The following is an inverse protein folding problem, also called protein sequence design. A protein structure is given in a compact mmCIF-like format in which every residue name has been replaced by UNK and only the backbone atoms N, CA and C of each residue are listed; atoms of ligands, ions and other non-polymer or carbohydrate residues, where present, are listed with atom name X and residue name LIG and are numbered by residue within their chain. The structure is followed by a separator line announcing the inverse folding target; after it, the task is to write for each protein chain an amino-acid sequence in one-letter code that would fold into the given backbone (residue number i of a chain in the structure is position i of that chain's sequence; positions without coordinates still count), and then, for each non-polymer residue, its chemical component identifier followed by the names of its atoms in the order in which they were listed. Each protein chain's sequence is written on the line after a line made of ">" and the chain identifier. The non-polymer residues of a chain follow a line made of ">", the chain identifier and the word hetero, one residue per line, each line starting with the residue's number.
data_IF_182608388089
#
_entry.id   IF_182608388089
#
_cell.length_a   1.000
_cell.length_b   1.000
_cell.length_c   1.000
_cell.angle_alpha   90.00
_cell.angle_beta   90.00
_cell.angle_gamma   90.00
#
_symmetry.space_group_name_H-M   'P 1'
#
loop_
_entity.id
_entity.type
_entity.pdbx_description
1 polymer ?
#
# COMPACT_ATOMS: atom_id res chain seq x y z
N UNK A 1 -14.82 -14.94 -12.67
CA UNK A 1 -14.48 -14.33 -13.89
C UNK A 1 -12.77 -14.17 -13.20
N UNK A 2 -12.01 -14.24 -14.51
CA UNK A 2 -10.65 -14.94 -14.17
C UNK A 2 -9.91 -13.40 -13.86
N UNK A 3 -9.20 -13.98 -13.17
CA UNK A 3 -8.47 -13.18 -12.58
C UNK A 3 -6.53 -12.53 -12.77
N UNK A 4 -6.32 -13.65 -13.90
CA UNK A 4 -5.00 -13.47 -14.23
C UNK A 4 -5.37 -12.29 -15.86
N UNK A 5 -4.01 -11.54 -15.29
CA UNK A 5 -3.74 -11.37 -17.08
C UNK A 5 -3.16 -12.10 -17.69
N UNK A 6 -3.15 -12.04 -19.23
CA UNK A 6 -3.53 -12.71 -20.34
C UNK A 6 -3.24 -11.87 -21.90
N UNK A 7 -1.89 -12.94 -22.32
CA UNK A 7 -1.65 -12.22 -23.64
C UNK A 7 -2.76 -13.30 -24.66
N UNK A 8 -3.39 -12.28 -25.74
CA UNK A 8 -4.46 -12.40 -26.57
C UNK A 8 -3.65 -12.62 -28.16
N UNK A 9 -3.60 -13.45 -28.39
CA UNK A 9 -2.38 -14.08 -29.34
C UNK A 9 -3.43 -13.41 -30.79
N UNK A 10 -2.68 -12.89 -32.05
CA UNK A 10 -3.99 -12.70 -33.15
C UNK A 10 -4.15 -13.87 -33.58
N UNK A 11 -5.00 -14.43 -33.34
CA UNK A 11 -5.57 -15.70 -34.30
C UNK A 11 -6.30 -15.45 -35.59
N UNK A 12 -6.64 -13.94 -35.89
CA UNK A 12 -6.81 -13.87 -37.47
C UNK A 12 -5.46 -13.72 -38.11
N UNK A 13 -4.38 -13.22 -37.64
CA UNK A 13 -2.81 -13.14 -38.30
C UNK A 13 -2.45 -14.43 -38.51
N UNK A 14 -2.52 -15.22 -37.19
CA UNK A 14 -1.82 -16.89 -37.29
C UNK A 14 -2.58 -17.86 -38.51
N UNK A 15 -4.05 -17.93 -38.07
CA UNK A 15 -4.81 -18.43 -39.31
C UNK A 15 -4.46 -18.31 -40.83
N UNK A 16 -4.38 -17.23 -40.87
CA UNK A 16 -4.00 -16.32 -42.63
C UNK A 16 -2.76 -16.71 -42.59
N UNK A 17 -1.78 -16.65 -42.09
CA UNK A 17 -0.46 -17.30 -42.18
C UNK A 17 -0.21 -18.51 -42.94
N UNK A 18 -0.99 -19.31 -41.77
CA UNK A 18 -1.24 -20.86 -41.78
C UNK A 18 -2.08 -21.46 -43.00
N UNK A 19 -3.34 -20.82 -43.54
CA UNK A 19 -3.62 -20.88 -44.77
C UNK A 19 -2.65 -20.42 -46.05
N UNK A 20 -2.03 -19.97 -45.89
CA UNK A 20 -0.52 -19.52 -46.72
C UNK A 20 -0.08 -20.46 -47.01
N UNK A 21 0.59 -20.80 -45.83
CA UNK A 21 1.64 -21.63 -45.94
C UNK A 21 1.23 -22.96 -46.69
N UNK A 22 0.11 -23.35 -46.16
CA UNK A 22 -0.66 -25.13 -46.42
C UNK A 22 -0.64 -24.66 -47.96
N UNK A 23 -1.77 -23.55 -48.59
CA UNK A 23 -1.48 -23.18 -49.97
C UNK A 23 -0.28 -23.45 -50.68
N UNK A 24 0.99 -22.78 -49.97
CA UNK A 24 2.16 -23.06 -50.80
C UNK A 24 2.65 -24.71 -51.08
N UNK A 25 2.67 -25.21 -49.77
CA UNK A 25 2.32 -26.78 -49.59
C UNK A 25 2.27 -27.74 -50.54
N UNK A 26 0.88 -27.70 -50.66
CA UNK A 26 0.23 -27.94 -52.02
C UNK A 26 0.88 -27.74 -53.07
N UNK A 27 0.84 -26.05 -53.20
CA UNK A 27 1.50 -25.78 -54.53
C UNK A 27 2.85 -26.66 -55.45
N UNK A 28 3.33 -26.72 -54.20
CA UNK A 28 5.23 -27.17 -54.41
C UNK A 28 5.34 -28.46 -53.88
N UNK A 29 4.55 -28.95 -53.39
CA UNK A 29 4.40 -30.56 -53.10
C UNK A 29 5.81 -30.60 -52.03
N UNK A 30 6.04 -29.14 -51.64
CA UNK A 30 7.22 -29.88 -50.26
C UNK A 30 6.14 -29.44 -48.80
N UNK A 31 7.14 -30.60 -48.16
CA UNK A 31 6.43 -30.30 -46.95
C UNK A 31 7.69 -30.51 -45.59
N UNK A 32 8.27 -29.67 -45.92
CA UNK A 32 9.64 -29.01 -45.08
C UNK A 32 8.74 -28.84 -43.72
N UNK A 33 9.04 -28.70 -42.43
CA UNK A 33 8.18 -28.41 -41.32
C UNK A 33 8.92 -26.89 -41.52
N UNK A 34 7.41 -25.58 -41.73
CA UNK A 34 7.83 -24.52 -41.03
C UNK A 34 7.04 -24.05 -39.86
N UNK A 35 7.80 -23.48 -38.73
CA UNK A 35 7.47 -22.56 -37.73
C UNK A 35 7.54 -21.06 -37.99
N UNK A 36 6.14 -20.74 -37.52
CA UNK A 36 5.93 -18.87 -37.59
C UNK A 36 5.46 -18.92 -36.18
N UNK A 37 5.81 -17.88 -36.11
CA UNK A 37 5.48 -16.82 -34.47
C UNK A 37 4.50 -15.50 -35.37
N UNK A 38 3.80 -15.58 -34.63
CA UNK A 38 2.68 -14.68 -35.03
C UNK A 38 2.59 -13.74 -33.63
N UNK A 39 2.22 -12.36 -34.04
CA UNK A 39 2.38 -11.43 -32.86
C UNK A 39 1.07 -11.48 -31.70
N UNK A 40 1.40 -10.62 -31.00
CA UNK A 40 0.44 -10.51 -29.54
C UNK A 40 -0.45 -9.65 -30.12
N UNK A 41 -1.26 -9.96 -30.50
CA UNK A 41 -2.90 -8.79 -30.80
C UNK A 41 -3.18 -7.45 -29.51
N UNK A 42 -2.63 -7.88 -28.20
CA UNK A 42 -3.29 -7.70 -27.14
C UNK A 42 -2.69 -8.34 -26.07
N UNK A 43 -2.51 -7.22 -25.05
CA UNK A 43 -2.42 -7.78 -23.47
C UNK A 43 -3.57 -7.25 -23.04
N UNK A 44 -4.54 -8.75 -22.55
CA UNK A 44 -5.77 -8.42 -21.02
C UNK A 44 -5.15 -8.13 -20.02
N UNK A 45 -5.48 -6.82 -19.94
CA UNK A 45 -5.19 -6.51 -18.26
C UNK A 45 -6.05 -7.13 -17.40
N UNK A 46 -6.11 -7.63 -16.13
CA UNK A 46 -6.76 -8.34 -15.57
C UNK A 46 -6.38 -8.07 -14.47
N UNK A 47 -6.99 -8.51 -12.95
CA UNK A 47 -6.95 -8.09 -11.96
C UNK A 47 -5.46 -8.03 -11.04
N UNK A 48 -4.85 -9.19 -11.90
CA UNK A 48 -3.33 -9.56 -11.11
C UNK A 48 -1.94 -8.40 -11.65
N UNK A 49 -1.90 -7.64 -12.57
CA UNK A 49 -1.62 -6.27 -13.36
C UNK A 49 -2.17 -5.65 -12.91
N UNK A 50 -3.30 -4.80 -12.47
CA UNK A 50 -3.57 -3.90 -12.29
C UNK A 50 -3.27 -3.30 -11.00
N UNK A 51 -2.73 -4.16 -10.11
CA UNK A 51 -2.33 -4.19 -8.86
C UNK A 51 -0.59 -2.89 -8.90
N UNK A 52 -0.25 -3.42 -9.58
CA UNK A 52 1.49 -2.47 -9.40
C UNK A 52 1.33 -1.15 -9.20
N UNK A 53 0.57 -0.70 -10.25
CA UNK A 53 0.75 0.79 -10.35
C UNK A 53 -0.60 1.57 -9.75
N UNK A 54 -1.47 0.61 -9.69
CA UNK A 54 -2.69 1.59 -8.80
C UNK A 54 -1.85 1.88 -7.08
N UNK A 55 -1.20 0.64 -6.38
CA UNK A 55 -1.26 0.48 -5.17
C UNK A 55 -0.03 1.73 -4.89
N UNK A 56 1.12 1.78 -5.59
CA UNK A 56 1.71 3.16 -5.12
C UNK A 56 0.85 4.07 -4.66
N UNK A 57 0.36 4.90 -5.97
CA UNK A 57 -0.60 5.91 -5.25
C UNK A 57 -1.56 6.04 -4.16
N UNK A 58 -2.06 4.30 -4.29
CA UNK A 58 -3.15 4.39 -2.76
C UNK A 58 -2.53 4.18 -1.97
N UNK A 59 -1.36 3.97 -1.65
CA UNK A 59 -0.17 4.18 -0.26
C UNK A 59 -0.30 5.53 -0.24
N UNK A 60 0.11 6.08 -1.13
CA UNK A 60 0.74 7.36 -0.88
C UNK A 60 -0.41 8.00 -0.09
N UNK A 61 -1.65 7.73 -1.02
CA UNK A 61 -2.91 8.81 -0.68
C UNK A 61 -3.44 8.38 0.56
N UNK A 62 -3.08 7.24 1.41
CA UNK A 62 -3.40 6.57 2.62
C UNK A 62 -2.18 7.04 3.86
N UNK A 63 -0.84 7.70 3.02
CA UNK A 63 0.06 8.04 4.14
C UNK A 63 -0.47 9.59 4.56
N UNK A 64 -1.21 10.41 3.27
CA UNK A 64 -1.30 11.47 3.38
C UNK A 64 -2.74 11.75 4.39
N UNK A 65 -3.71 11.00 4.14
CA UNK A 65 -4.59 10.53 5.09
C UNK A 65 -4.24 10.34 6.40
N UNK A 66 -3.33 9.41 6.60
CA UNK A 66 -2.96 9.23 8.35
C UNK A 66 -2.30 10.83 8.57
N UNK A 67 -1.37 11.54 7.97
CA UNK A 67 -1.12 12.67 8.52
C UNK A 67 -1.83 13.82 8.58
N UNK A 68 -3.07 13.76 8.04
CA UNK A 68 -4.18 14.61 8.25
C UNK A 68 -5.24 13.92 9.63
N UNK A 69 -4.99 13.04 9.55
CA UNK A 69 -6.24 12.09 10.27
C UNK A 69 -5.88 11.33 12.10
N UNK A 70 -4.22 11.10 12.14
CA UNK A 70 -3.52 10.47 12.70
C UNK A 70 -4.54 10.73 14.19
N UNK A 71 -3.86 12.69 14.44
CA UNK A 71 -5.03 12.82 15.85
C UNK A 71 -6.33 12.94 16.35
N UNK A 72 -7.04 12.62 14.98
CA UNK A 72 -8.51 12.44 15.21
C UNK A 72 -8.71 11.25 15.42
N UNK A 73 -8.09 10.24 15.60
CA UNK A 73 -8.47 9.04 16.06
C UNK A 73 -8.13 7.74 15.28
N UNK A 74 -7.70 8.25 13.97
CA UNK A 74 -8.22 7.20 12.71
C UNK A 74 -7.21 5.82 13.84
N UNK A 75 -8.12 4.69 13.24
CA UNK A 75 -7.44 3.21 13.50
C UNK A 75 -6.48 2.63 12.16
N UNK A 76 -5.79 1.78 12.04
CA UNK A 76 -5.43 0.87 11.06
C UNK A 76 -6.24 0.15 10.10
N UNK A 77 -7.42 -0.11 10.76
CA UNK A 77 -8.74 -0.68 9.95
C UNK A 77 -9.18 0.39 9.38
N UNK A 78 -9.16 1.77 9.59
CA UNK A 78 -9.94 2.89 8.83
C UNK A 78 -8.70 2.82 7.24
N UNK A 79 -7.27 2.81 7.61
CA UNK A 79 -6.38 2.90 6.64
C UNK A 79 -6.48 1.59 5.80
N UNK A 80 -6.98 0.63 6.39
CA UNK A 80 -7.06 -0.96 5.51
C UNK A 80 -8.19 -0.84 4.52
N UNK A 81 -9.36 -0.27 4.85
CA UNK A 81 -10.81 0.12 4.58
C UNK A 81 -10.62 1.02 3.15
N UNK A 82 -9.93 2.05 3.16
CA UNK A 82 -9.35 3.22 2.93
C UNK A 82 -8.26 2.57 1.29
N UNK A 83 -7.36 1.60 1.83
CA UNK A 83 -6.59 0.77 0.52
C UNK A 83 -7.23 -0.09 0.02
N UNK A 84 -8.36 -0.77 0.21
CA UNK A 84 -9.39 -1.25 -0.47
C UNK A 84 -8.65 -2.53 -0.42
N UNK A 85 -8.06 -3.52 0.35
CA UNK A 85 -7.28 -4.49 -0.03
C UNK A 85 -7.61 -5.28 1.19
N UNK A 86 -7.52 -6.78 1.06
CA UNK A 86 -7.34 -8.02 2.66
C UNK A 86 -6.43 -7.32 3.21
N UNK A 87 -6.45 -7.23 4.56
CA UNK A 87 -5.53 -6.47 5.80
C UNK A 87 -4.17 -6.93 5.44
N UNK A 88 -4.22 -8.33 5.21
CA UNK A 88 -2.31 -8.75 5.55
C UNK A 88 -1.85 -8.44 3.66
N UNK A 89 -2.21 -7.93 3.21
CA UNK A 89 -2.18 -7.18 1.59
C UNK A 89 -1.68 -6.39 1.59
N UNK A 90 -2.73 -5.21 2.28
CA UNK A 90 -2.44 -3.52 2.72
C UNK A 90 -1.54 -3.58 3.70
N UNK A 91 -1.13 -4.32 4.65
CA UNK A 91 -0.25 -3.96 5.41
C UNK A 91 1.50 -4.62 4.80
N UNK A 92 1.29 -5.33 3.84
CA UNK A 92 2.82 -6.01 3.28
C UNK A 92 2.83 -5.09 2.30
N UNK A 93 1.78 -4.22 1.24
CA UNK A 93 2.11 -3.01 0.96
C UNK A 93 2.31 -2.03 1.14
N UNK A 94 1.89 -1.17 2.07
CA UNK A 94 2.23 -0.39 3.14
C UNK A 94 3.90 -0.44 3.71
N UNK A 95 3.97 -1.55 3.99
CA UNK A 95 5.44 -1.99 4.85
C UNK A 95 6.42 -1.79 3.71
N UNK A 96 6.19 -2.29 2.52
CA UNK A 96 7.21 -2.29 1.36
C UNK A 96 7.78 -0.77 0.86
N UNK A 97 6.20 0.01 0.86
CA UNK A 97 6.27 1.45 0.40
C UNK A 97 6.82 2.37 1.12
N UNK A 98 6.44 2.29 2.38
CA UNK A 98 6.69 3.19 3.75
C UNK A 98 7.86 2.33 4.65
N UNK A 99 8.53 1.54 4.21
CA UNK A 99 9.35 0.87 5.48
C UNK A 99 8.85 0.49 6.37
N UNK A 100 7.35 0.81 7.38
CA UNK A 100 6.85 0.87 8.46
C UNK A 100 5.23 0.10 8.24
N UNK A 101 5.08 -0.34 9.37
CA UNK A 101 3.35 -0.89 9.47
C UNK A 101 2.50 0.42 9.47
N UNK A 102 1.33 0.08 9.44
CA UNK A 102 0.14 1.15 9.24
C UNK A 102 0.43 2.20 10.74
N UNK A 103 0.21 0.86 11.83
CA UNK A 103 0.33 1.23 13.03
C UNK A 103 1.71 1.87 13.42
N UNK A 104 2.57 1.44 12.86
CA UNK A 104 3.75 2.62 13.44
C UNK A 104 3.83 3.91 12.85
N UNK A 105 3.26 4.37 11.18
CA UNK A 105 3.02 5.42 10.83
C UNK A 105 2.35 6.25 11.50
N UNK A 106 1.30 5.56 12.04
CA UNK A 106 0.02 6.31 12.90
C UNK A 106 0.77 6.58 14.25
N UNK A 107 1.47 6.03 14.90
CA UNK A 107 1.83 6.48 16.08
C UNK A 107 3.18 7.06 16.17
N UNK A 108 3.65 6.86 14.86
CA UNK A 108 4.51 8.01 15.07
C UNK A 108 4.59 9.75 14.44
N UNK A 109 3.46 9.86 13.89
CA UNK A 109 2.49 11.29 13.68
C UNK A 109 1.62 11.62 15.20
N UNK A 110 0.84 10.83 15.90
CA UNK A 110 0.60 11.16 17.10
C UNK A 110 1.69 11.14 18.47
N UNK A 111 3.12 10.82 18.28
CA UNK A 111 3.94 10.79 19.25
C UNK A 111 5.29 12.12 19.02
N UNK A 112 4.70 12.36 17.66
CA UNK A 112 5.77 13.76 16.75
C UNK A 112 4.73 15.03 18.12
N UNK A 113 3.01 14.76 17.83
CA UNK A 113 2.23 15.93 19.03
C UNK A 113 2.17 15.65 19.44
N UNK A 114 2.53 14.73 20.69
CA UNK A 114 2.78 14.67 22.19
C UNK A 114 4.05 15.38 22.33
N UNK A 115 5.05 15.25 21.70
CA UNK A 115 6.06 15.84 22.31
C UNK A 115 6.32 17.32 21.70
N UNK A 116 5.88 17.84 20.01
CA UNK A 116 5.23 19.41 20.56
C UNK A 116 4.75 19.67 21.61
N UNK A 117 3.12 18.83 22.10
CA UNK A 117 2.48 19.59 22.82
C UNK A 117 3.05 19.65 24.74
N UNK A 118 3.87 18.72 24.78
CA UNK A 118 4.76 18.64 25.81
C UNK A 118 6.05 19.59 26.34
N UNK A 119 6.59 20.10 25.45
CA UNK A 119 7.33 21.23 25.55
C UNK A 119 6.38 22.46 25.89
N UNK A 120 5.02 22.74 25.61
CA UNK A 120 4.51 24.20 26.34
C UNK A 120 4.03 23.64 28.06
N UNK A 121 4.87 24.52 28.82
CA UNK A 121 4.01 23.82 30.29
C UNK A 121 2.55 24.52 30.82
N UNK A 122 2.43 24.77 29.73
CA UNK A 122 0.18 25.11 30.42
C UNK A 122 -0.24 24.30 29.51
N UNK A 123 0.16 22.99 28.88
CA UNK A 123 -0.83 21.91 28.33
C UNK A 123 -0.90 21.18 29.52
N UNK A 124 -2.44 20.66 29.64
CA UNK A 124 -2.82 19.96 30.73
C UNK A 124 -2.26 18.10 30.17
N UNK A 125 -1.69 17.38 30.98
CA UNK A 125 -1.10 16.00 30.64
C UNK A 125 -2.64 14.99 30.26
N UNK A 126 -3.61 15.56 30.92
CA UNK A 126 -4.98 15.40 30.60
C UNK A 126 -5.71 15.47 29.67
N UNK A 127 -5.42 16.66 29.01
CA UNK A 127 -5.77 16.62 27.17
C UNK A 127 -5.17 16.12 25.98
N UNK A 128 -4.25 15.79 26.75
CA UNK A 128 -3.35 14.81 25.42
C UNK A 128 -3.91 14.02 24.80
N UNK A 129 -4.60 13.23 25.68
CA UNK A 129 -4.84 12.02 24.77
C UNK A 129 -6.05 11.99 23.45
N UNK A 130 -6.73 12.62 24.11
CA UNK A 130 -8.05 13.46 23.12
C UNK A 130 -7.11 14.14 21.73
N UNK A 131 -6.15 15.13 21.92
CA UNK A 131 -5.28 15.84 21.42
C UNK A 131 -4.47 15.71 20.40
N UNK A 132 -3.90 14.53 20.99
CA UNK A 132 -3.14 13.11 19.89
C UNK A 132 -3.89 11.49 19.42
N UNK A 133 -5.27 11.86 19.42
CA UNK A 133 -6.18 10.92 18.80
C UNK A 133 -5.85 9.49 19.89
N UNK A 134 -5.03 9.47 21.00
CA UNK A 134 -5.16 8.24 21.86
C UNK A 134 -6.58 8.05 22.80
N UNK A 135 -7.03 6.50 22.33
CA UNK A 135 -8.41 6.17 23.05
C UNK A 135 -8.69 6.67 24.64
N UNK A 136 -7.28 6.57 25.12
CA UNK A 136 -7.33 6.92 26.79
C UNK A 136 -5.94 7.30 27.17
N UNK A 137 -5.74 7.60 28.38
CA UNK A 137 -4.84 7.94 28.87
C UNK A 137 -3.97 7.51 29.68
N UNK A 138 -4.22 6.13 29.60
CA UNK A 138 -3.98 4.56 29.83
C UNK A 138 -3.01 4.27 28.97
N UNK A 139 -3.50 4.28 27.96
CA UNK A 139 -3.42 4.06 26.85
C UNK A 139 -1.73 4.99 26.34
N UNK A 140 -1.92 5.97 26.13
CA UNK A 140 -0.96 7.30 25.95
C UNK A 140 0.60 6.81 27.52
N UNK A 141 -0.09 6.87 28.25
CA UNK A 141 1.24 6.89 29.56
C UNK A 141 2.00 4.99 29.05
N UNK A 142 1.47 4.39 28.71
CA UNK A 142 1.89 3.38 28.74
C UNK A 142 2.77 3.27 27.33
N UNK A 143 1.90 3.43 25.93
CA UNK A 143 2.83 3.82 24.83
C UNK A 143 4.19 4.62 25.07
N UNK A 144 4.38 5.61 25.50
CA UNK A 144 4.99 6.57 25.97
C UNK A 144 6.34 6.05 26.70
N UNK A 145 5.91 5.26 27.95
CA UNK A 145 6.72 5.01 28.76
C UNK A 145 7.67 3.44 27.92
N UNK A 146 6.99 3.18 27.30
CA UNK A 146 7.52 1.85 26.47
C UNK A 146 8.74 2.42 25.48
N UNK A 147 8.43 3.93 25.09
CA UNK A 147 8.94 4.19 23.97
C UNK A 147 9.85 5.07 24.72
N UNK A 148 10.01 5.99 25.44
CA UNK A 148 10.79 6.93 26.07
C UNK A 148 11.52 6.57 27.33
N UNK A 149 11.28 5.16 28.08
CA UNK A 149 11.71 4.90 29.00
C UNK A 149 11.35 5.54 30.42
N UNK A 150 10.96 6.55 29.88
CA UNK A 150 10.04 7.49 31.70
C UNK A 150 8.71 8.20 31.22
N UNK A 151 8.12 8.85 32.37
CA UNK A 151 6.86 9.14 32.43
C UNK A 151 7.03 10.36 31.71
N UNK A 152 5.50 11.19 31.09
CA UNK A 152 5.56 12.33 30.56
C UNK A 152 5.77 13.56 31.42
N UNK A 153 5.22 13.45 32.59
CA UNK A 153 5.54 14.28 33.72
C UNK A 153 7.47 14.28 33.86
N UNK A 154 8.52 13.41 33.72
CA UNK A 154 9.93 13.38 34.01
C UNK A 154 10.33 13.73 32.74
N UNK A 155 9.70 13.38 31.36
CA UNK A 155 10.42 13.72 30.20
C UNK A 155 10.32 15.84 30.03
N UNK A 156 9.02 16.14 30.65
CA UNK A 156 8.97 17.37 30.82
C UNK A 156 9.82 18.28 31.34
N UNK A 157 10.02 17.91 33.10
CA UNK A 157 10.87 18.06 33.54
C UNK A 157 12.26 18.41 32.78
N UNK A 158 12.59 17.38 32.06
CA UNK A 158 14.11 17.43 32.06
C UNK A 158 13.86 18.09 30.60
N UNK A 159 13.25 17.76 29.66
CA UNK A 159 12.86 19.08 28.44
C UNK A 159 13.17 20.77 28.69
N UNK A 160 13.01 21.12 30.16
CA UNK A 160 12.96 22.02 30.59
C UNK A 160 14.17 23.09 31.43
N UNK A 161 15.07 21.66 31.54
CA UNK A 161 16.40 22.05 31.93
C UNK A 161 17.81 22.12 31.11
#
# INVERSE_FOLDING_TARGET
>A
MPTLSSLVPDFGDGGYQAAKLLSRAIAAQDLAPVSYLYPVARVEVRRSTRRIGCNRKRIADAVEMIRKMACNGISSADVVDFIGEPRRTAEAHFREVTGRSIHEEIDEIRFAKVFELLKNPRQSLDSLPDLCGFKTGVALRKAFSLRTGMSMRDWRKMARG
#
